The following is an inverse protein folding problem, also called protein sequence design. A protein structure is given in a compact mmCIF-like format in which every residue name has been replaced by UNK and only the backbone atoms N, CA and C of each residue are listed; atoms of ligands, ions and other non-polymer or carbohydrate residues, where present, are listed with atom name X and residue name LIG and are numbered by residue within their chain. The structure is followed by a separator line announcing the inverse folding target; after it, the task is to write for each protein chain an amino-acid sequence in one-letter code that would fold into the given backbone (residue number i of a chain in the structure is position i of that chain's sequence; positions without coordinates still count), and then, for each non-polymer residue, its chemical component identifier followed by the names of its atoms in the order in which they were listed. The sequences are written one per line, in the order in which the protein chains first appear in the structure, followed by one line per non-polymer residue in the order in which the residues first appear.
data_IF_141854263893
#
_entry.id   IF_141854263893
#
_cell.length_a   1.000
_cell.length_b   1.000
_cell.length_c   1.000
_cell.angle_alpha   90.00
_cell.angle_beta   90.00
_cell.angle_gamma   90.00
#
_symmetry.space_group_name_H-M   'P 1'
#
loop_
_entity.id
_entity.type
_entity.pdbx_description
1 polymer ?
#
# COMPACT_ATOMS: atom_id res chain seq x y z
N UNK A 1 9.48 5.96 14.51
CA UNK A 1 8.40 4.90 13.60
C UNK A 1 7.78 3.96 13.29
N UNK A 2 6.73 3.28 13.54
CA UNK A 2 6.42 2.09 13.54
C UNK A 2 6.93 1.36 11.79
N UNK A 3 7.49 0.39 11.56
CA UNK A 3 8.49 -0.15 10.62
C UNK A 3 6.86 -0.33 9.29
N UNK A 4 6.20 -0.55 9.79
CA UNK A 4 4.96 -1.16 8.76
C UNK A 4 4.36 -0.30 8.42
N UNK A 5 4.09 1.47 8.74
CA UNK A 5 3.61 2.30 8.11
C UNK A 5 4.37 2.52 7.20
N UNK A 6 5.52 2.78 7.48
CA UNK A 6 6.76 3.39 6.45
C UNK A 6 6.92 2.37 5.41
N UNK A 7 6.74 0.82 5.27
CA UNK A 7 7.19 -0.19 4.33
C UNK A 7 5.38 0.07 3.31
N UNK A 8 4.27 -0.27 4.11
CA UNK A 8 3.13 0.56 2.78
C UNK A 8 3.16 1.24 1.83
N UNK A 9 3.39 2.54 2.42
CA UNK A 9 3.68 3.82 2.29
C UNK A 9 4.21 3.99 0.51
N UNK A 10 6.05 3.21 1.02
CA UNK A 10 7.08 2.87 0.10
C UNK A 10 6.67 1.52 -1.27
N UNK A 11 5.66 1.09 -0.91
CA UNK A 11 5.68 0.06 -1.25
C UNK A 11 4.21 0.66 -2.34
N UNK A 12 3.14 1.51 -2.14
CA UNK A 12 2.47 2.08 -2.81
C UNK A 12 3.19 3.31 -3.83
N UNK A 13 4.06 3.85 -3.37
CA UNK A 13 4.66 5.52 -4.04
C UNK A 13 5.76 4.18 -5.11
N UNK A 14 6.61 3.28 -4.18
CA UNK A 14 7.60 2.33 -5.84
C UNK A 14 6.34 1.57 -6.95
N UNK A 15 5.24 1.26 -6.45
CA UNK A 15 4.50 0.61 -7.50
C UNK A 15 4.21 1.49 -8.62
N UNK A 16 3.40 2.97 -7.75
CA UNK A 16 3.06 3.92 -8.69
C UNK A 16 3.96 4.33 -9.58
N UNK A 17 5.25 4.78 -8.83
CA UNK A 17 6.59 5.24 -9.70
C UNK A 17 6.71 4.14 -10.87
N UNK A 18 6.55 2.91 -11.19
CA UNK A 18 7.15 2.20 -12.03
C UNK A 18 6.03 1.88 -12.60
N UNK A 19 4.28 1.73 -12.31
CA UNK A 19 3.38 2.19 -13.06
C UNK A 19 3.89 3.72 -14.33
N UNK A 20 3.59 4.29 -13.93
CA UNK A 20 4.12 6.01 -14.80
C UNK A 20 4.93 5.64 -15.24
N UNK A 21 6.52 5.28 -15.36
CA UNK A 21 7.62 4.74 -15.96
C UNK A 21 6.92 4.18 -17.33
N UNK A 22 6.35 2.24 -16.82
CA UNK A 22 6.16 1.99 -18.04
C UNK A 22 5.05 2.23 -18.54
N UNK A 23 4.66 3.11 -18.26
CA UNK A 23 3.04 3.97 -19.51
C UNK A 23 3.92 5.05 -20.23
N UNK A 24 5.07 6.05 -19.30
CA UNK A 24 5.81 6.89 -20.05
C UNK A 24 6.32 6.85 -20.77
N UNK A 25 7.22 5.29 -21.25
CA UNK A 25 8.28 4.98 -22.16
C UNK A 25 7.48 3.96 -22.83
N UNK A 26 7.76 4.59 -24.72
CA UNK A 26 7.15 3.46 -25.36
C UNK A 26 7.39 2.16 -25.47
N UNK A 27 9.01 1.64 -25.36
CA UNK A 27 9.61 0.86 -25.31
C UNK A 27 9.64 -0.53 -24.25
N UNK A 28 8.69 0.13 -23.23
CA UNK A 28 8.99 -0.77 -21.77
C UNK A 28 7.89 -2.15 -22.02
N UNK A 29 8.70 -3.32 -21.67
CA UNK A 29 7.89 -4.68 -22.22
C UNK A 29 6.74 -4.73 -21.09
N UNK A 30 5.61 -5.10 -21.89
CA UNK A 30 3.85 -5.10 -20.80
C UNK A 30 3.78 -5.63 -19.67
N UNK A 31 5.06 -6.67 -19.56
CA UNK A 31 5.16 -7.17 -18.27
C UNK A 31 5.65 -6.32 -17.22
N UNK A 32 6.14 -5.17 -17.07
CA UNK A 32 6.67 -4.14 -16.02
C UNK A 32 5.04 -3.87 -15.31
N UNK A 33 4.03 -3.14 -16.59
CA UNK A 33 2.75 -2.70 -16.33
C UNK A 33 2.53 -4.18 -15.53
N UNK A 34 1.98 -5.20 -15.69
CA UNK A 34 1.64 -6.25 -14.71
C UNK A 34 2.32 -6.58 -13.72
N UNK A 35 3.58 -6.06 -13.38
CA UNK A 35 4.41 -6.06 -12.10
C UNK A 35 3.99 -5.00 -11.01
N UNK A 36 4.29 -3.97 -11.85
CA UNK A 36 3.52 -2.82 -11.47
C UNK A 36 2.07 -2.36 -10.75
N UNK A 37 1.51 -3.13 -11.60
CA UNK A 37 0.01 -3.73 -10.68
C UNK A 37 -0.12 -4.27 -9.99
N UNK A 38 0.55 -5.42 -9.99
CA UNK A 38 0.64 -6.43 -8.53
C UNK A 38 1.26 -5.80 -7.38
N UNK A 39 2.43 -4.85 -7.37
CA UNK A 39 3.06 -3.96 -6.41
C UNK A 39 1.72 -2.98 -5.73
N UNK A 40 1.42 -2.76 -6.70
CA UNK A 40 -0.02 -1.56 -6.15
C UNK A 40 -1.13 -2.31 -5.35
N UNK A 41 -1.06 -3.16 -5.91
CA UNK A 41 -2.35 -4.21 -5.39
C UNK A 41 -1.73 -4.87 -3.96
N UNK A 42 -1.04 -5.02 -3.97
CA UNK A 42 -0.19 -5.23 -2.59
C UNK A 42 -0.20 -4.37 -1.53
N UNK A 43 0.65 -3.63 -2.32
CA UNK A 43 0.60 -2.47 -1.27
C UNK A 43 -0.42 -1.77 -0.79
N UNK A 44 -1.59 -1.70 -1.44
CA UNK A 44 -3.09 -1.46 -1.23
C UNK A 44 -3.78 -2.14 -0.35
N UNK A 45 -3.32 -3.74 -0.28
CA UNK A 45 -4.14 -4.40 0.58
C UNK A 45 -3.72 -4.42 2.22
N UNK A 46 -2.31 -4.59 1.74
CA UNK A 46 -1.61 -4.04 3.39
C UNK A 46 -2.05 -2.76 3.74
N UNK A 47 -2.08 -1.81 3.49
CA UNK A 47 -2.41 -0.48 3.93
C UNK A 47 -3.76 -0.75 4.25
N UNK A 48 -4.91 -1.00 3.42
CA UNK A 48 -6.40 -1.24 3.59
C UNK A 48 -6.19 -2.69 5.30
N UNK A 49 -5.75 -3.54 4.53
CA UNK A 49 -5.63 -4.36 6.16
C UNK A 49 -5.10 -3.79 7.56
N UNK A 50 -4.05 -2.99 7.19
CA UNK A 50 -3.64 -2.51 8.83
C UNK A 50 -4.43 -1.19 8.77
N UNK A 51 -5.27 -0.48 7.87
CA UNK A 51 -6.03 0.43 8.65
C UNK A 51 -7.61 -0.48 9.46
N UNK A 52 -7.91 -1.60 8.81
CA UNK A 52 -9.47 -1.95 9.33
C UNK A 52 -8.50 -2.98 10.53
N UNK A 53 -6.79 -3.47 10.61
CA UNK A 53 -6.76 -4.14 12.06
C UNK A 53 -6.64 -3.03 13.27
N UNK A 54 -6.05 -1.68 12.48
CA UNK A 54 -6.03 -0.23 13.85
C UNK A 54 -7.65 0.40 14.19
N UNK A 55 -8.23 -0.17 13.20
CA UNK A 55 -9.98 0.43 13.54
C UNK A 55 -10.57 -0.09 15.22
N UNK A 56 -10.28 -1.41 14.94
CA UNK A 56 -11.20 -1.92 16.67
C UNK A 56 -10.39 -1.72 17.65
N UNK A 57 -8.92 -1.29 17.33
CA UNK A 57 -8.44 -0.90 18.89
C UNK A 57 -8.71 0.32 19.19
N UNK A 58 -9.05 1.49 18.58
CA UNK A 58 -10.12 2.57 18.70
C UNK A 58 -11.28 2.62 19.56
N UNK A 59 -11.99 1.33 19.36
CA UNK A 59 -12.99 0.94 20.14
C UNK A 59 -13.13 0.19 21.28
N UNK A 60 -11.90 -0.13 21.90
CA UNK A 60 -11.61 -0.81 22.80
C UNK A 60 -11.42 -0.05 24.10
N UNK A 61 -10.82 1.60 23.74
CA UNK A 61 -10.09 2.08 24.55
C UNK A 61 -11.02 3.05 25.30
N UNK A 62 -11.65 2.95 24.63
CA UNK A 62 -12.85 3.99 25.70
C UNK A 62 -14.16 3.24 25.97
N UNK A 63 -14.20 2.12 26.38
CA UNK A 63 -14.95 1.46 27.08
C UNK A 63 -14.56 0.78 28.76
N UNK A 64 -13.51 1.60 29.10
CA UNK A 64 -12.86 0.89 30.17
C UNK A 64 -12.63 2.50 31.14
N UNK A 65 -13.34 3.44 31.26
CA UNK A 65 -13.75 4.67 32.04
C UNK A 65 -14.92 5.24 32.23
N UNK A 66 -15.73 3.73 32.99
CA UNK A 66 -16.94 4.38 33.60
C UNK A 66 -16.96 3.52 34.76
#
# INVERSE_FOLDING_TARGET
MNNSQVLNTVLIMAGGALLLYSISVEDVSPYFKIIGLIIIMFGLYRATNFWVATKDDHQNENENQE
#
